data_IF_701190579628
#
_entry.id   IF_701190579628
#
_cell.length_a   1.000
_cell.length_b   1.000
_cell.length_c   1.000
_cell.angle_alpha   90.00
_cell.angle_beta   90.00
_cell.angle_gamma   90.00
#
_symmetry.space_group_name_H-M   'P 1'
#
loop_
_entity.id
_entity.type
_entity.pdbx_description
1 polymer ?
#
# COMPACT_ATOMS: atom_id res chain seq x y z
N UNK A 1 -8.67 4.10 19.81
CA UNK A 1 -7.30 4.82 19.59
C UNK A 1 -7.16 6.42 19.01
N UNK A 2 -5.99 7.09 19.03
CA UNK A 2 -5.56 8.27 18.87
C UNK A 2 -5.83 9.15 18.18
N UNK A 3 -5.90 10.19 17.39
CA UNK A 3 -6.07 11.06 16.48
C UNK A 3 -4.58 10.72 15.42
N UNK A 4 -3.29 10.62 16.01
CA UNK A 4 -2.69 10.63 14.91
C UNK A 4 -2.41 9.47 14.20
N UNK A 5 -2.67 8.35 14.84
CA UNK A 5 -2.60 6.72 14.50
C UNK A 5 -4.20 6.62 13.52
N UNK A 6 -5.28 7.08 14.42
CA UNK A 6 -6.47 6.93 13.47
C UNK A 6 -5.77 7.98 11.58
N UNK A 7 -5.60 9.40 11.97
CA UNK A 7 -5.07 9.82 10.18
C UNK A 7 -4.28 9.23 9.57
N UNK A 8 -3.23 8.63 9.92
CA UNK A 8 -2.17 7.38 8.80
C UNK A 8 -3.09 6.30 8.60
N UNK A 9 -3.73 6.01 9.14
CA UNK A 9 -4.42 4.89 9.00
C UNK A 9 -5.94 5.12 7.71
N UNK A 10 -6.14 6.31 7.97
CA UNK A 10 -7.20 7.05 6.85
C UNK A 10 -6.48 7.27 5.69
N UNK A 11 -5.30 7.48 6.05
CA UNK A 11 -4.13 8.10 4.36
C UNK A 11 -4.02 6.87 4.00
N UNK A 12 -3.73 5.56 5.03
CA UNK A 12 -3.13 3.83 4.07
C UNK A 12 -4.36 3.77 3.28
N UNK A 13 -5.82 3.80 4.09
CA UNK A 13 -6.96 3.18 3.62
C UNK A 13 -7.16 4.15 2.02
N UNK A 14 -7.27 5.30 1.76
CA UNK A 14 -7.83 6.08 0.88
C UNK A 14 -6.92 5.71 -0.48
N UNK A 15 -5.28 5.63 -0.19
CA UNK A 15 -4.24 5.05 -0.90
C UNK A 15 -4.57 4.27 -1.43
N UNK A 16 -4.74 2.70 -0.80
CA UNK A 16 -6.01 1.47 -1.18
C UNK A 16 -6.90 1.89 -2.21
N UNK A 17 -8.08 2.70 -1.78
CA UNK A 17 -9.17 2.98 -2.84
C UNK A 17 -8.56 3.33 -4.18
N UNK A 18 -7.72 4.17 -3.81
CA UNK A 18 -7.14 5.38 -5.06
C UNK A 18 -6.82 3.91 -6.32
N UNK A 19 -5.71 2.98 -5.70
CA UNK A 19 -5.39 1.49 -6.39
C UNK A 19 -6.71 1.10 -6.87
N UNK A 20 -7.52 0.77 -5.93
CA UNK A 20 -8.88 -0.51 -6.23
C UNK A 20 -9.66 1.05 -7.91
N UNK A 21 -9.48 2.18 -8.08
CA UNK A 21 -10.16 3.23 -8.60
C UNK A 21 -9.43 2.83 -9.97
N UNK A 22 -8.73 2.24 -10.01
CA UNK A 22 -7.54 2.37 -11.60
C UNK A 22 -7.86 1.13 -12.20
N UNK A 23 -8.52 0.46 -11.33
CA UNK A 23 -9.09 -0.89 -12.10
C UNK A 23 -10.34 -0.81 -12.06
N UNK A 24 -10.82 0.06 -12.64
CA UNK A 24 -12.23 0.03 -12.08
C UNK A 24 -12.79 0.53 -14.05
N UNK A 25 -13.99 -0.65 -14.35
CA UNK A 25 -14.45 -0.86 -15.57
C UNK A 25 -13.02 -1.75 -16.42
N UNK A 26 -11.94 -2.41 -15.70
CA UNK A 26 -11.30 -2.78 -16.68
C UNK A 26 -10.68 -4.30 -16.10
N UNK A 27 -10.50 -5.40 -16.82
CA UNK A 27 -10.17 -6.23 -15.78
C UNK A 27 -8.87 -6.56 -15.34
N UNK A 28 -8.50 -6.89 -13.88
CA UNK A 28 -7.50 -6.90 -13.57
C UNK A 28 -6.27 -8.16 -13.96
N UNK A 29 -5.64 -7.46 -14.97
CA UNK A 29 -5.34 -8.54 -15.96
C UNK A 29 -3.36 -7.94 -15.72
N UNK A 30 -2.40 -9.08 -15.49
CA UNK A 30 -0.79 -8.62 -15.51
C UNK A 30 -0.42 -8.29 -16.52
N UNK A 31 -0.47 -8.92 -17.62
CA UNK A 31 -0.07 -7.99 -18.75
C UNK A 31 -0.49 -6.47 -19.20
N UNK A 32 -2.11 -6.10 -19.10
CA UNK A 32 -2.54 -4.94 -19.36
C UNK A 32 -1.45 -4.04 -18.07
N UNK A 33 -1.95 -4.48 -17.33
CA UNK A 33 -0.84 -3.89 -15.32
C UNK A 33 1.05 -3.66 -16.46
N UNK A 34 1.43 -4.59 -16.91
CA UNK A 34 2.65 -4.77 -17.49
C UNK A 34 3.16 -3.92 -18.87
N UNK A 35 1.96 -3.39 -19.53
CA UNK A 35 2.23 -2.53 -20.77
C UNK A 35 1.67 -0.91 -20.13
N UNK A 36 1.32 -0.82 -19.42
CA UNK A 36 0.56 0.52 -18.71
C UNK A 36 1.80 1.20 -17.28
N UNK A 37 2.73 1.58 -17.66
CA UNK A 37 3.27 2.51 -16.99
C UNK A 37 2.78 3.40 -16.02
N UNK A 38 1.93 4.20 -17.07
CA UNK A 38 1.24 4.88 -15.88
C UNK A 38 0.62 4.50 -14.90
N UNK A 39 -0.20 3.75 -15.08
CA UNK A 39 -0.69 2.16 -13.86
C UNK A 39 0.17 2.21 -13.17
N UNK A 40 1.42 1.79 -13.41
CA UNK A 40 2.53 1.49 -12.13
C UNK A 40 3.16 2.53 -11.94
N UNK A 41 3.30 3.63 -12.32
CA UNK A 41 3.66 5.08 -11.41
C UNK A 41 2.67 5.44 -10.52
N UNK A 42 1.53 5.54 -10.99
CA UNK A 42 0.32 5.76 -9.97
C UNK A 42 0.33 4.86 -8.41
N UNK A 43 0.43 3.29 -8.66
CA UNK A 43 0.42 2.29 -7.50
C UNK A 43 1.74 2.52 -6.96
N UNK A 44 3.11 2.60 -7.37
CA UNK A 44 3.94 3.14 -6.80
C UNK A 44 3.90 3.97 -5.93
N UNK A 45 3.23 4.77 -6.07
CA UNK A 45 3.28 6.52 -5.53
C UNK A 45 2.25 6.14 -4.57
N UNK A 46 0.91 5.34 -4.70
CA UNK A 46 -0.08 5.06 -3.40
C UNK A 46 1.04 4.00 -2.28
N UNK A 47 1.74 3.02 -3.04
CA UNK A 47 2.63 2.06 -1.77
C UNK A 47 3.15 3.08 -1.44
N UNK A 48 4.42 4.01 -1.60
CA UNK A 48 4.69 5.08 -1.05
C UNK A 48 4.91 5.51 0.10
N UNK A 49 2.76 6.00 0.02
CA UNK A 49 2.32 6.41 0.80
C UNK A 49 1.51 5.44 1.83
N UNK A 50 1.57 4.37 1.28
CA UNK A 50 0.82 3.51 2.65
C UNK A 50 2.18 3.19 4.17
N UNK A 51 3.77 3.30 3.16
CA UNK A 51 4.33 2.75 3.54
C UNK A 51 5.19 4.10 4.72
N UNK A 52 4.89 5.09 4.24
CA UNK A 52 5.08 6.29 5.22
C UNK A 52 4.57 6.80 5.94
N UNK A 53 2.76 6.57 6.07
CA UNK A 53 2.39 6.49 7.11
C UNK A 53 2.07 4.74 8.36
N UNK A 54 2.91 4.11 7.54
CA UNK A 54 2.57 2.89 8.52
C UNK A 54 4.35 2.90 9.28
N UNK A 55 4.95 3.76 8.73
CA UNK A 55 6.81 4.19 9.21
C UNK A 55 5.94 5.18 10.51
N UNK A 56 5.31 6.29 10.21
CA UNK A 56 5.01 7.14 11.34
C UNK A 56 3.99 6.62 12.53
N UNK A 57 3.38 5.34 12.16
CA UNK A 57 2.46 4.68 12.81
C UNK A 57 3.37 4.07 13.74
N UNK A 58 4.35 3.41 13.62
CA UNK A 58 4.99 2.21 14.04
C UNK A 58 6.15 3.35 15.11
N UNK A 59 6.41 4.10 14.73
CA UNK A 59 7.01 5.32 15.92
C UNK A 59 6.55 5.16 16.94
N UNK A 60 5.10 5.33 16.91
CA UNK A 60 4.33 5.64 17.99
C UNK A 60 3.75 4.50 18.96
N UNK A 61 3.57 3.90 18.01
CA UNK A 61 2.82 1.88 18.24
C UNK A 61 3.31 1.37 17.27
N UNK A 62 4.61 0.35 18.10
CA UNK A 62 5.09 -0.55 17.59
C UNK A 62 4.47 -2.15 17.33
N UNK A 63 3.47 -1.79 18.20
CA UNK A 63 2.36 -3.06 18.33
C UNK A 63 0.90 -3.12 18.00
N UNK A 64 1.20 -2.33 16.81
CA UNK A 64 0.12 -1.95 15.78
C UNK A 64 -0.43 -3.27 15.33
N UNK A 65 -2.00 -3.87 15.62
CA UNK A 65 -2.67 -5.20 15.12
C UNK A 65 -2.93 -4.90 13.74
N UNK A 66 -1.73 -4.64 12.68
CA UNK A 66 -1.21 -5.32 11.38
C UNK A 66 0.04 -5.75 10.97
N UNK A 67 -0.79 -6.45 9.92
CA UNK A 67 0.43 -7.62 10.02
C UNK A 67 1.14 -7.56 8.90
N UNK A 68 2.54 -7.81 9.16
CA UNK A 68 3.77 -7.55 8.50
C UNK A 68 4.15 -5.98 8.05
N UNK A 69 3.45 -5.22 9.01
CA UNK A 69 3.58 -3.91 9.45
C UNK A 69 4.96 -3.32 9.09
N UNK A 70 5.97 -4.02 9.31
CA UNK A 70 7.73 -3.66 8.75
C UNK A 70 7.85 -3.70 7.86
N UNK A 71 7.23 -4.80 7.06
CA UNK A 71 7.65 -5.24 5.24
C UNK A 71 7.00 -4.15 4.26
N UNK A 72 5.75 -3.62 5.44
CA UNK A 72 5.34 -2.54 4.22
C UNK A 72 5.76 -1.39 3.99
N UNK A 73 7.00 -1.13 5.34
CA UNK A 73 7.78 -0.10 5.40
C UNK A 73 9.03 -0.16 4.89
N UNK A 74 9.26 -1.79 4.43
CA UNK A 74 10.46 -2.07 3.68
C UNK A 74 9.85 -1.91 2.12
N UNK A 75 8.69 -2.10 2.06
CA UNK A 75 8.33 -2.05 0.44
C UNK A 75 9.06 -0.44 0.14
N UNK A 76 7.82 0.41 0.64
CA UNK A 76 8.14 1.87 0.44
C UNK A 76 9.83 2.37 -0.12
N UNK A 77 10.76 1.59 1.15
CA UNK A 77 12.28 1.69 1.31
C UNK A 77 12.83 1.02 -0.69
N UNK A 78 12.01 -0.25 -0.85
CA UNK A 78 12.39 -0.60 -1.70
C UNK A 78 12.07 -0.19 -3.12
N UNK A 79 10.70 0.69 -3.09
CA UNK A 79 10.48 1.38 -4.80
C UNK A 79 11.19 2.78 -4.25
N UNK A 80 11.51 3.24 -3.38
CA UNK A 80 12.18 4.79 -3.60
C UNK A 80 13.89 4.76 -3.95
N UNK A 81 14.18 3.36 -3.58
CA UNK A 81 15.40 2.96 -3.56
C UNK A 81 16.07 2.68 -4.70
N UNK A 82 14.95 2.29 -6.15
CA UNK A 82 15.48 1.97 -7.25
C UNK A 82 15.94 1.25 -7.64
N UNK A 83 16.16 -0.39 -6.62
CA UNK A 83 16.94 -1.41 -7.29
C UNK A 83 16.96 -1.45 -8.30
N UNK A 84 18.04 -1.37 -9.53
CA UNK A 84 17.27 -1.22 -11.01
C UNK A 84 16.68 -1.93 -11.73
N UNK A 85 15.80 -2.86 -10.71
CA UNK A 85 14.64 -3.63 -11.44
C UNK A 85 13.64 -3.78 -9.82
N UNK A 86 12.93 -3.03 -9.84
CA UNK A 86 11.39 -3.45 -9.37
C UNK A 86 10.92 -4.21 -10.12
N UNK A 87 10.91 -5.33 -10.42
CA UNK A 87 10.07 -6.17 -11.02
C UNK A 87 8.76 -5.55 -11.23
N UNK A 88 8.41 -5.62 -12.41
CA UNK A 88 6.66 -5.51 -12.40
C UNK A 88 5.74 -6.24 -11.63
N UNK A 89 6.09 -7.50 -11.79
CA UNK A 89 5.82 -8.80 -10.92
C UNK A 89 5.46 -8.82 -9.27
N UNK A 90 6.80 -7.49 -8.87
CA UNK A 90 6.44 -7.88 -7.13
C UNK A 90 5.31 -6.47 -6.92
N UNK A 91 5.36 -5.03 -7.69
CA UNK A 91 4.14 -4.73 -7.79
C UNK A 91 2.79 -5.20 -7.54
N UNK A 92 2.76 -6.00 -8.35
CA UNK A 92 1.30 -6.68 -8.99
C UNK A 92 1.21 -7.70 -7.93
N UNK A 93 2.21 -8.34 -7.27
CA UNK A 93 1.92 -8.98 -5.85
C UNK A 93 1.46 -7.81 -5.05
N UNK A 94 1.97 -7.31 -4.90
CA UNK A 94 1.23 -6.15 -3.81
C UNK A 94 0.16 -6.01 -3.94
N UNK A 95 -0.29 -5.70 -4.95
CA UNK A 95 -1.80 -5.17 -5.53
C UNK A 95 -2.49 -6.53 -5.45
N UNK A 96 -2.28 -7.48 -5.83
CA UNK A 96 -3.32 -8.53 -5.81
C UNK A 96 -3.13 -9.49 -3.91
N UNK A 97 -1.91 -9.15 -3.62
CA UNK A 97 -1.71 -10.59 -2.80
C UNK A 97 -2.07 -9.50 -1.19
N UNK A 98 -1.24 -8.25 -0.90
CA UNK A 98 -0.91 -7.79 -0.04
C UNK A 98 -1.95 -6.44 0.15
N UNK A 99 -2.24 -5.74 -0.46
CA UNK A 99 -3.19 -5.31 -0.08
C UNK A 99 -4.68 -5.36 0.60
N UNK A 100 -5.16 -6.60 -0.08
CA UNK A 100 -6.84 -6.70 0.06
C UNK A 100 -6.34 -6.69 1.66
N UNK A 101 -5.52 -7.47 2.28
CA UNK A 101 -5.35 -8.03 3.78
C UNK A 101 -5.10 -6.33 4.71
N UNK A 102 -4.43 -5.99 4.09
CA UNK A 102 -3.87 -4.44 4.91
C UNK A 102 -5.10 -3.80 4.65
N UNK A 103 -6.09 -3.27 3.73
CA UNK A 103 -7.21 -2.91 3.61
C UNK A 103 -8.34 -3.55 4.95
N UNK A 104 -8.47 -5.06 5.09
CA UNK A 104 -9.32 -5.04 5.65
C UNK A 104 -9.06 -4.78 7.28
N UNK A 105 -7.21 -5.15 7.82
CA UNK A 105 -6.77 -4.85 8.63
C UNK A 105 -6.82 -3.07 9.13
N UNK A 106 -6.80 -2.56 8.25
CA UNK A 106 -6.93 -1.04 8.54
C UNK A 106 -8.64 0.05 8.70
N UNK A 107 -9.49 -1.03 7.82
CA UNK A 107 -10.83 -0.80 8.12
C UNK A 107 -11.06 -1.06 9.67
N UNK A 108 -11.09 -2.58 9.93
CA UNK A 108 -11.19 -2.72 11.59
C UNK A 108 -10.88 -1.84 12.54
N UNK A 109 -9.40 -1.44 12.28
CA UNK A 109 -8.74 -0.44 13.26
C UNK A 109 -9.53 1.05 13.50
N UNK A 110 -9.83 1.48 12.30
CA UNK A 110 -10.90 2.03 11.93
C UNK A 110 -12.17 2.38 13.13
N UNK A 111 -12.68 1.23 12.97
CA UNK A 111 -13.84 1.17 13.38
C UNK A 111 -13.82 1.01 14.81
N UNK A 112 -12.87 0.60 15.73
CA UNK A 112 -11.99 0.79 17.00
C UNK A 112 -12.13 2.52 17.63
#
# INVERSE_FOLDING_TARGET
>A
MDNFTKKHLQDILNAIDDIETFFEGQPKLFEEFCRDIRLQRAIERCIEIIGEAMNRILKENKDIAITNARKIVDARNYIVHGYDSLSVDILWSIVVNHLPRLKNEVEKLLQE
#
